data_IF_803442229798
#
_entry.id   IF_803442229798
#
_cell.length_a   1.000
_cell.length_b   1.000
_cell.length_c   1.000
_cell.angle_alpha   90.00
_cell.angle_beta   90.00
_cell.angle_gamma   90.00
#
_symmetry.space_group_name_H-M   'P 1'
#
loop_
_entity.id
_entity.type
_entity.pdbx_description
1 polymer ?
#
# COMPACT_ATOMS: atom_id res chain seq x y z
N UNK A 1 16.26 11.30 -8.54
CA UNK A 1 17.23 12.03 -9.15
C UNK A 1 17.73 10.61 -9.95
N UNK A 2 18.18 9.75 -9.04
CA UNK A 2 18.53 7.98 -9.59
C UNK A 2 17.44 7.38 -9.62
N UNK A 3 16.56 7.36 -9.18
CA UNK A 3 15.17 6.58 -9.46
C UNK A 3 14.21 6.71 -10.73
N UNK A 4 14.22 8.31 -10.72
CA UNK A 4 13.87 8.60 -11.28
C UNK A 4 14.47 8.95 -12.90
N UNK A 5 13.12 9.29 -14.04
CA UNK A 5 13.62 8.86 -15.94
C UNK A 5 14.11 10.51 -16.13
N UNK A 6 14.58 10.94 -16.50
CA UNK A 6 15.01 12.19 -17.18
C UNK A 6 14.18 12.80 -18.23
N UNK A 7 13.48 11.92 -18.93
CA UNK A 7 12.33 11.81 -20.35
C UNK A 7 11.84 11.22 -20.36
N UNK A 8 9.89 11.46 -20.10
CA UNK A 8 8.89 10.49 -20.59
C UNK A 8 9.67 9.57 -21.53
N UNK A 9 8.98 8.41 -21.69
CA UNK A 9 9.54 7.36 -22.05
C UNK A 9 10.43 6.66 -22.37
N UNK A 10 11.75 6.65 -21.50
CA UNK A 10 12.49 6.17 -21.03
C UNK A 10 12.29 5.15 -19.75
N UNK A 11 12.86 3.62 -20.21
CA UNK A 11 12.86 2.74 -19.13
C UNK A 11 13.34 3.58 -17.28
N UNK A 12 13.15 3.51 -16.73
CA UNK A 12 14.00 3.50 -15.08
C UNK A 12 14.87 2.26 -15.11
N UNK A 13 14.87 2.34 -13.61
CA UNK A 13 16.78 1.72 -13.88
C UNK A 13 15.97 0.31 -13.07
N UNK A 14 14.73 0.32 -12.77
CA UNK A 14 13.82 -1.01 -12.37
C UNK A 14 13.06 -1.82 -13.32
N UNK A 15 12.85 -1.14 -14.47
CA UNK A 15 12.16 -1.96 -15.83
C UNK A 15 12.87 -2.99 -16.28
N UNK A 16 12.20 -4.53 -16.44
CA UNK A 16 12.73 -5.48 -15.95
C UNK A 16 13.12 -6.28 -15.63
N UNK A 17 13.97 -5.65 -14.20
CA UNK A 17 14.88 -6.30 -13.32
C UNK A 17 13.99 -6.46 -12.18
N UNK A 18 14.52 -7.57 -11.40
CA UNK A 18 13.92 -8.20 -9.88
C UNK A 18 14.66 -7.48 -9.07
N UNK A 19 13.78 -7.00 -7.89
CA UNK A 19 14.47 -5.37 -7.03
C UNK A 19 14.53 -6.43 -5.77
N UNK A 20 16.09 -6.28 -4.85
CA UNK A 20 15.88 -7.23 -3.34
C UNK A 20 16.13 -6.11 -2.66
N UNK A 21 15.05 -5.66 -2.07
CA UNK A 21 15.05 -4.82 -1.01
C UNK A 21 15.57 -5.11 0.27
N UNK A 22 16.64 -4.83 0.76
CA UNK A 22 17.26 -5.22 2.43
C UNK A 22 17.64 -3.17 3.52
N UNK A 23 17.46 -4.07 4.71
CA UNK A 23 17.96 -3.07 5.23
C UNK A 23 16.18 -2.70 5.99
N UNK A 24 15.46 -3.27 5.80
CA UNK A 24 14.17 -2.90 6.93
C UNK A 24 13.36 -4.15 8.05
N UNK A 25 14.64 -5.13 8.57
CA UNK A 25 14.05 -6.10 8.85
C UNK A 25 12.47 -6.33 10.00
N UNK A 26 12.46 -5.35 10.58
CA UNK A 26 11.22 -4.95 11.53
C UNK A 26 10.49 -4.89 10.93
N UNK A 27 10.16 -4.01 9.42
CA UNK A 27 9.12 -3.94 9.23
C UNK A 27 8.18 -5.16 9.10
N UNK A 28 6.74 -4.94 8.76
CA UNK A 28 5.36 -5.91 9.17
C UNK A 28 5.09 -5.86 7.56
N UNK A 29 5.01 -7.03 7.25
CA UNK A 29 4.50 -8.06 6.46
C UNK A 29 3.71 -7.59 5.74
N UNK A 30 2.55 -6.55 6.01
CA UNK A 30 1.57 -5.79 5.34
C UNK A 30 2.56 -4.25 4.31
N UNK A 31 3.24 -3.85 5.30
CA UNK A 31 3.71 -3.15 4.84
C UNK A 31 5.09 -3.29 3.86
N UNK A 32 5.84 -4.81 4.16
CA UNK A 32 6.27 -5.54 2.80
C UNK A 32 5.29 -5.04 1.68
N UNK A 33 4.58 -5.93 1.72
CA UNK A 33 3.51 -5.77 0.77
C UNK A 33 3.52 -4.80 -0.17
N UNK A 34 3.05 -3.56 0.58
CA UNK A 34 3.10 -2.07 0.13
C UNK A 34 4.01 -1.44 -1.00
N UNK A 35 5.49 -2.09 -0.32
CA UNK A 35 6.47 -1.47 -0.38
C UNK A 35 6.39 -2.37 -2.18
N UNK A 36 6.56 -3.81 -1.71
CA UNK A 36 6.45 -4.57 -3.29
C UNK A 36 5.77 -4.13 -3.80
N UNK A 37 4.85 -4.06 -3.65
CA UNK A 37 3.65 -3.65 -5.13
C UNK A 37 3.80 -2.65 -5.40
N UNK A 38 4.27 -1.62 -5.32
CA UNK A 38 4.86 -0.24 -5.94
C UNK A 38 5.94 -0.65 -6.79
N UNK A 39 6.79 -1.71 -6.65
CA UNK A 39 7.75 -2.05 -7.37
C UNK A 39 6.83 -2.19 -8.77
N UNK A 40 5.89 -3.01 -9.32
CA UNK A 40 4.99 -3.12 -10.58
C UNK A 40 4.49 -1.99 -11.15
N UNK A 41 4.93 -0.54 -10.58
CA UNK A 41 4.28 0.73 -11.50
C UNK A 41 5.39 1.27 -12.00
N UNK A 42 6.90 0.18 -11.46
CA UNK A 42 7.90 1.07 -11.64
C UNK A 42 8.44 0.01 -12.69
N UNK A 43 7.20 -1.05 -13.16
CA UNK A 43 8.15 -2.55 -14.43
C UNK A 43 9.06 -3.09 -13.76
N UNK A 44 9.06 -3.32 -12.88
CA UNK A 44 10.04 -4.44 -12.02
C UNK A 44 9.57 -5.77 -12.52
N UNK A 45 10.49 -6.92 -12.93
CA UNK A 45 9.92 -8.20 -13.05
C UNK A 45 9.58 -8.73 -12.14
N UNK A 46 10.22 -8.64 -10.70
CA UNK A 46 9.70 -9.19 -9.41
C UNK A 46 10.09 -8.01 -8.99
N UNK A 47 9.76 -8.33 -6.78
CA UNK A 47 10.33 -7.63 -6.17
C UNK A 47 10.13 -8.65 -4.76
N UNK A 48 11.40 -8.68 -3.33
CA UNK A 48 11.49 -9.00 -2.71
C UNK A 48 11.68 -8.15 -1.74
N UNK A 49 11.35 -8.51 -0.54
CA UNK A 49 11.81 -7.30 0.98
C UNK A 49 12.53 -8.60 1.85
N UNK A 50 13.50 -8.17 2.50
CA UNK A 50 13.77 -8.87 3.20
C UNK A 50 13.33 -8.76 4.96
N UNK A 51 13.10 -9.53 5.44
CA UNK A 51 12.85 -9.19 6.59
C UNK A 51 12.80 -10.40 7.66
N UNK A 52 13.04 -9.78 8.75
CA UNK A 52 13.34 -11.31 10.15
C UNK A 52 12.50 -11.96 10.18
N UNK A 53 12.65 -12.89 11.04
CA UNK A 53 11.49 -14.20 11.31
C UNK A 53 10.30 -13.38 12.11
N UNK A 54 10.66 -12.38 13.31
CA UNK A 54 9.24 -12.50 13.88
C UNK A 54 8.25 -11.34 13.45
N UNK A 55 8.47 -10.96 12.51
CA UNK A 55 7.38 -10.07 11.50
C UNK A 55 6.60 -11.16 10.75
N UNK A 56 7.40 -12.04 10.04
CA UNK A 56 6.16 -13.38 9.24
C UNK A 56 5.98 -14.16 10.04
N UNK A 57 6.24 -14.54 11.54
CA UNK A 57 5.58 -15.13 12.47
C UNK A 57 4.33 -14.75 13.13
N UNK A 58 4.05 -13.74 12.91
CA UNK A 58 3.22 -12.83 13.59
C UNK A 58 2.46 -12.41 12.78
N UNK A 59 2.79 -12.61 11.28
CA UNK A 59 1.88 -12.26 10.08
C UNK A 59 1.10 -13.99 9.88
N UNK A 60 1.82 -14.97 10.08
CA UNK A 60 1.72 -16.44 9.93
C UNK A 60 0.56 -16.64 11.04
N UNK A 61 0.89 -16.71 12.24
CA UNK A 61 0.18 -16.92 13.55
C UNK A 61 -1.47 -16.17 13.26
N UNK A 62 -1.41 -15.05 12.88
CA UNK A 62 -3.04 -13.95 12.55
C UNK A 62 -3.42 -14.99 11.74
N UNK A 63 -2.85 -14.96 10.46
CA UNK A 63 -3.53 -16.17 9.25
C UNK A 63 -3.71 -17.11 9.70
N UNK A 64 -3.45 -18.33 10.92
CA UNK A 64 -3.35 -19.15 11.17
C UNK A 64 -5.04 -19.49 12.09
N UNK A 65 -5.19 -18.19 13.42
CA UNK A 65 -6.27 -18.13 14.01
C UNK A 65 -7.74 -17.73 13.09
N UNK A 66 -7.36 -16.83 12.14
CA UNK A 66 -8.26 -16.45 11.17
C UNK A 66 -8.76 -17.90 10.40
N UNK A 67 -7.65 -18.36 9.83
CA UNK A 67 -8.01 -19.40 9.12
C UNK A 67 -9.17 -21.13 9.78
N UNK A 68 -8.94 -20.73 11.70
CA UNK A 68 -9.24 -21.83 12.64
C UNK A 68 -11.06 -21.25 12.63
N UNK A 69 -10.98 -19.64 12.86
CA UNK A 69 -12.61 -19.24 12.84
C UNK A 69 -13.42 -19.27 11.24
N UNK A 70 -12.55 -19.53 10.23
CA UNK A 70 -13.15 -19.42 9.09
C UNK A 70 -13.98 -20.84 8.95
N UNK A 71 -13.02 -21.86 9.62
CA UNK A 71 -13.23 -23.10 9.83
C UNK A 71 -14.34 -23.36 10.23
N UNK A 72 -14.89 -22.73 11.57
CA UNK A 72 -15.28 -22.99 12.75
C UNK A 72 -16.74 -22.42 12.39
N UNK A 73 -16.65 -21.35 11.18
CA UNK A 73 -17.65 -20.74 10.42
C UNK A 73 -18.42 -21.58 9.50
N UNK A 74 -18.44 -22.20 9.15
CA UNK A 74 -18.60 -23.51 8.22
C UNK A 74 -18.12 -22.58 6.49
N UNK A 75 -16.52 -22.55 6.92
CA UNK A 75 -16.30 -21.84 5.64
C UNK A 75 -16.66 -23.17 4.00
N UNK A 76 -16.60 -23.36 2.86
CA UNK A 76 -16.34 -23.94 2.17
C UNK A 76 -14.96 -24.44 1.79
N UNK A 77 -14.67 -26.08 1.82
CA UNK A 77 -13.36 -26.58 1.31
C UNK A 77 -12.27 -26.40 2.76
N UNK A 78 -12.99 -26.60 3.94
CA UNK A 78 -12.74 -26.46 5.51
C UNK A 78 -11.06 -27.87 5.54
N UNK A 79 -11.10 -28.93 4.39
CA UNK A 79 -9.65 -29.49 3.90
C UNK A 79 -8.37 -28.95 3.92
N UNK A 80 -8.40 -27.82 2.79
CA UNK A 80 -7.91 -27.06 1.95
C UNK A 80 -7.36 -25.88 2.90
N UNK A 81 -8.69 -25.60 3.75
CA UNK A 81 -7.94 -24.04 4.95
C UNK A 81 -6.97 -25.01 6.20
N UNK A 82 -7.50 -26.17 6.40
CA UNK A 82 -6.44 -26.60 7.98
C UNK A 82 -5.44 -27.29 6.95
N UNK A 83 -4.55 -27.84 5.87
CA UNK A 83 -3.55 -27.75 5.04
C UNK A 83 -2.98 -26.46 5.44
N UNK A 84 -3.56 -25.30 4.80
CA UNK A 84 -2.70 -24.27 4.81
C UNK A 84 -2.26 -23.93 6.29
N UNK A 85 -3.01 -23.73 6.92
CA UNK A 85 -2.82 -23.72 8.25
C UNK A 85 -1.51 -24.68 9.20
N UNK A 86 -1.59 -26.02 8.51
CA UNK A 86 -0.83 -26.75 9.28
C UNK A 86 0.54 -26.41 8.46
N UNK A 87 0.86 -25.97 7.24
CA UNK A 87 1.50 -25.36 6.37
C UNK A 87 2.37 -24.54 6.90
N UNK A 88 1.46 -23.42 7.34
CA UNK A 88 2.34 -22.36 7.99
C UNK A 88 2.37 -22.76 9.43
N UNK A 89 1.96 -23.34 10.49
CA UNK A 89 2.36 -23.99 11.61
C UNK A 89 3.79 -24.34 11.59
N UNK A 90 4.30 -25.26 10.23
CA UNK A 90 5.36 -26.22 10.02
C UNK A 90 6.65 -25.23 10.16
N UNK A 91 6.02 -24.19 9.28
CA UNK A 91 6.88 -22.94 8.74
C UNK A 91 7.50 -22.31 10.30
N UNK A 92 6.45 -21.82 11.23
CA UNK A 92 6.57 -20.85 12.35
C UNK A 92 7.66 -22.18 13.43
N UNK A 93 7.68 -23.15 13.09
CA UNK A 93 8.13 -24.42 14.53
C UNK A 93 9.46 -24.46 13.69
N UNK A 94 9.68 -24.28 12.51
CA UNK A 94 10.94 -24.29 12.05
C UNK A 94 11.11 -23.09 10.87
N UNK A 95 11.55 -21.93 11.37
CA UNK A 95 11.83 -21.11 10.24
C UNK A 95 12.96 -20.72 9.48
N UNK A 96 12.68 -20.93 8.32
CA UNK A 96 13.84 -20.77 7.14
C UNK A 96 13.74 -19.28 6.61
N UNK A 97 14.58 -18.58 6.27
CA UNK A 97 14.64 -17.39 5.60
C UNK A 97 15.59 -17.33 4.60
N UNK A 98 14.63 -16.94 3.17
CA UNK A 98 15.67 -16.85 1.75
C UNK A 98 16.70 -15.70 1.73
N UNK A 99 17.81 -16.04 1.78
CA UNK A 99 18.87 -14.87 1.89
C UNK A 99 19.77 -15.42 0.64
N UNK A 100 20.00 -13.56 0.18
CA UNK A 100 21.14 -13.95 -1.40
C UNK A 100 22.07 -14.72 -1.34
N UNK A 101 22.59 -15.04 -2.26
CA UNK A 101 24.10 -16.00 -2.59
C UNK A 101 25.31 -15.21 -2.11
N UNK A 102 26.09 -16.22 -1.18
CA UNK A 102 27.17 -14.89 -1.12
C UNK A 102 28.07 -14.35 -2.18
N UNK A 103 27.71 -15.41 -3.06
CA UNK A 103 28.69 -14.28 -4.45
C UNK A 103 27.35 -13.89 -5.59
N UNK A 104 26.26 -13.47 -5.04
CA UNK A 104 25.30 -12.93 -5.95
C UNK A 104 25.38 -11.31 -6.75
N UNK A 105 25.64 -11.49 -7.96
CA UNK A 105 26.07 -10.28 -9.09
C UNK A 105 24.67 -9.16 -8.81
N UNK A 106 24.50 -8.54 -8.28
CA UNK A 106 23.93 -6.94 -9.10
C UNK A 106 24.36 -6.32 -9.53
N UNK A 107 23.24 -5.93 -10.71
CA UNK A 107 23.09 -4.78 -11.99
C UNK A 107 23.37 -3.98 -11.67
N UNK A 108 23.08 -3.24 -10.61
CA UNK A 108 23.06 -1.95 -9.68
C UNK A 108 22.72 -1.98 -8.01
N UNK A 109 22.91 -1.09 -7.20
CA UNK A 109 23.03 -1.21 -5.90
C UNK A 109 22.69 -0.02 -5.84
N UNK A 110 21.59 0.26 -4.67
CA UNK A 110 21.14 1.96 -4.39
C UNK A 110 20.91 2.23 -3.30
N UNK A 111 21.41 2.50 -2.35
CA UNK A 111 21.63 3.02 -1.04
C UNK A 111 20.51 4.04 -0.43
N UNK A 112 19.66 4.37 0.08
CA UNK A 112 18.75 5.04 0.50
C UNK A 112 18.66 5.04 1.67
N UNK A 113 19.70 6.24 2.23
CA UNK A 113 19.24 6.93 3.82
C UNK A 113 17.69 6.98 4.40
N UNK A 114 17.09 6.49 4.76
CA UNK A 114 16.01 7.05 5.07
C UNK A 114 15.84 7.99 6.16
N UNK A 115 16.63 8.43 6.87
CA UNK A 115 16.98 9.60 7.85
C UNK A 115 16.81 10.78 7.30
N UNK A 116 17.33 10.93 6.04
CA UNK A 116 17.25 12.13 4.84
C UNK A 116 15.55 12.19 4.63
N UNK A 117 14.95 11.53 4.68
CA UNK A 117 13.04 11.52 4.62
C UNK A 117 12.87 12.20 5.78
N UNK A 118 12.36 13.49 5.82
CA UNK A 118 11.91 14.43 6.99
C UNK A 118 10.38 15.11 6.99
N UNK A 119 10.04 14.33 5.25
CA UNK A 119 9.12 14.66 5.15
C UNK A 119 8.09 14.17 3.77
N UNK A 120 6.06 14.16 3.73
CA UNK A 120 5.94 13.58 3.06
C UNK A 120 6.59 13.92 1.73
N UNK A 121 7.00 12.85 0.49
CA UNK A 121 7.16 12.90 -0.88
C UNK A 121 5.66 11.94 -2.16
N UNK A 122 5.51 13.18 -2.65
CA UNK A 122 4.38 13.29 -3.46
C UNK A 122 4.59 13.10 -4.70
N UNK A 123 3.95 11.87 -5.91
CA UNK A 123 3.95 12.28 -7.42
C UNK A 123 3.00 13.28 -7.91
N UNK A 124 3.54 13.75 -9.27
CA UNK A 124 2.58 14.98 -9.53
C UNK A 124 2.21 14.45 -10.41
N UNK A 125 0.56 15.16 -10.73
CA UNK A 125 -0.64 14.49 -11.43
C UNK A 125 0.41 13.80 -12.79
N UNK A 126 -0.20 12.42 -13.15
CA UNK A 126 0.02 12.32 -14.40
C UNK A 126 1.76 11.58 -14.75
N UNK A 127 2.58 11.67 -13.73
CA UNK A 127 3.83 11.37 -14.06
C UNK A 127 4.29 10.80 -12.30
N UNK A 128 4.59 9.36 -12.37
CA UNK A 128 4.87 8.52 -11.56
C UNK A 128 6.84 8.65 -11.48
N UNK A 129 7.43 9.60 -12.27
CA UNK A 129 8.93 9.69 -11.79
C UNK A 129 8.68 11.15 -12.21
N UNK A 130 8.04 12.52 -11.81
CA UNK A 130 7.90 13.76 -11.13
C UNK A 130 7.72 13.59 -9.45
N UNK A 131 8.45 13.39 -9.26
CA UNK A 131 8.39 13.26 -7.47
C UNK A 131 8.94 14.08 -6.75
N UNK A 132 8.40 15.16 -5.46
CA UNK A 132 8.34 15.80 -5.00
C UNK A 132 8.48 16.48 -3.41
N UNK A 133 8.82 17.25 -2.63
CA UNK A 133 9.00 16.90 -1.47
C UNK A 133 7.22 17.99 -0.98
N UNK A 134 6.70 17.61 0.00
CA UNK A 134 5.73 18.49 0.10
C UNK A 134 5.59 19.81 0.14
N UNK A 135 6.54 20.25 0.75
CA UNK A 135 7.32 21.64 0.88
C UNK A 135 7.30 22.39 -0.33
N UNK A 136 8.23 21.90 -1.40
CA UNK A 136 8.50 22.65 -2.62
C UNK A 136 7.59 22.64 -2.96
N UNK A 137 6.01 21.18 -3.03
CA UNK A 137 4.84 21.32 -4.35
C UNK A 137 4.51 22.21 -3.80
N UNK A 138 4.36 23.02 -2.58
CA UNK A 138 3.44 23.81 -1.55
C UNK A 138 4.64 25.32 -2.44
N UNK A 139 5.68 25.72 -2.57
CA UNK A 139 5.92 27.14 -2.84
C UNK A 139 6.31 26.96 -4.68
N UNK A 140 6.27 25.84 -5.60
CA UNK A 140 6.13 25.97 -6.29
C UNK A 140 5.26 26.59 -6.96
N UNK A 141 4.87 28.07 -7.84
CA UNK A 141 3.56 28.54 -8.14
C UNK A 141 3.39 27.49 -9.39
N UNK A 142 3.28 26.59 -9.63
CA UNK A 142 3.34 25.86 -11.14
C UNK A 142 2.71 25.01 -10.67
N UNK A 143 2.61 24.50 -9.81
CA UNK A 143 1.79 23.10 -9.01
C UNK A 143 0.80 23.08 -8.75
N UNK A 144 -0.41 21.99 -8.83
CA UNK A 144 -1.90 22.56 -8.53
C UNK A 144 -2.08 22.70 -7.06
N UNK A 145 -2.74 23.20 -6.90
CA UNK A 145 -2.61 24.18 -5.13
C UNK A 145 -4.10 23.09 -4.81
N UNK A 146 -5.01 23.66 -5.73
CA UNK A 146 -6.71 23.35 -5.20
C UNK A 146 -6.71 21.74 -4.86
N UNK A 147 -7.12 20.87 -4.70
CA UNK A 147 -7.58 19.58 -4.82
C UNK A 147 -9.17 19.28 -4.25
N UNK A 148 -10.07 18.83 -5.80
CA UNK A 148 -11.06 18.70 -5.93
C UNK A 148 -11.82 17.43 -5.22
N UNK A 149 -10.84 16.31 -4.98
CA UNK A 149 -11.32 14.87 -4.80
C UNK A 149 -9.96 14.05 -3.39
N UNK A 150 -10.34 13.41 -3.32
CA UNK A 150 -9.30 12.97 -2.31
C UNK A 150 -9.70 11.03 -2.31
N UNK A 151 -8.98 10.04 -2.65
CA UNK A 151 -8.99 9.09 -2.71
C UNK A 151 -8.16 8.37 -1.28
N UNK A 152 -8.83 7.46 -0.78
CA UNK A 152 -7.75 6.95 0.53
C UNK A 152 -8.55 4.80 0.43
N UNK A 153 -7.50 4.66 -0.03
CA UNK A 153 -7.50 3.35 -0.34
C UNK A 153 -6.39 2.79 -1.34
N UNK A 154 -6.13 1.78 -1.56
CA UNK A 154 -6.06 0.51 -2.40
C UNK A 154 -6.34 -0.94 -2.46
N UNK A 155 -5.96 -2.31 -3.16
CA UNK A 155 -5.80 -3.25 -2.58
C UNK A 155 -4.57 -3.61 -1.62
N UNK A 156 -3.42 -2.85 -1.79
CA UNK A 156 -2.89 -3.19 -0.58
C UNK A 156 -2.61 -2.10 0.33
N UNK A 157 -3.61 -1.31 0.64
CA UNK A 157 -3.56 -0.11 1.60
C UNK A 157 -3.52 -0.58 3.18
N UNK A 158 -2.29 -0.53 4.12
CA UNK A 158 -3.02 -1.43 4.89
C UNK A 158 -4.00 -0.81 5.90
N UNK A 159 -4.72 -1.77 7.08
CA UNK A 159 -5.57 -1.14 7.75
C UNK A 159 -5.03 0.41 8.66
N UNK A 160 -3.90 0.39 9.12
CA UNK A 160 -3.12 1.48 10.04
C UNK A 160 -3.61 2.74 9.06
N UNK A 161 -3.28 2.74 7.66
CA UNK A 161 -3.35 3.92 6.99
C UNK A 161 -5.35 4.61 7.64
N UNK A 162 -5.92 3.87 7.50
CA UNK A 162 -7.95 4.31 7.61
C UNK A 162 -7.77 4.51 9.12
N UNK A 163 -7.41 3.73 10.22
CA UNK A 163 -6.94 4.52 11.17
C UNK A 163 -6.63 5.46 11.66
N UNK A 164 -5.75 5.77 11.16
CA UNK A 164 -4.96 7.28 11.40
C UNK A 164 -5.78 8.31 10.41
N UNK A 165 -6.18 7.85 9.26
CA UNK A 165 -7.17 8.52 8.93
C UNK A 165 -8.30 9.24 9.77
N UNK A 166 -8.57 8.04 10.26
CA UNK A 166 -10.21 7.73 11.08
C UNK A 166 -9.56 9.08 12.61
N UNK A 167 -8.55 8.63 12.72
CA UNK A 167 -7.86 10.24 14.29
C UNK A 167 -7.98 11.22 13.40
N UNK A 168 -7.66 11.22 12.09
CA UNK A 168 -7.42 12.89 11.90
C UNK A 168 -8.71 13.43 11.71
N UNK A 169 -9.73 12.21 10.63
CA UNK A 169 -10.85 13.00 10.65
C UNK A 169 -12.20 13.38 11.37
N UNK A 170 -11.79 12.99 12.70
CA UNK A 170 -12.47 12.46 14.27
C UNK A 170 -12.83 13.71 14.79
N UNK A 171 -13.96 14.75 14.84
CA UNK A 171 -14.65 15.29 15.10
C UNK A 171 -14.48 16.89 14.17
N UNK A 172 -14.25 17.08 13.21
CA UNK A 172 -13.81 17.14 12.22
C UNK A 172 -15.19 17.59 11.75
N UNK A 173 -16.01 17.00 11.55
CA UNK A 173 -17.39 17.20 10.18
C UNK A 173 -17.20 16.66 8.96
N UNK A 174 -18.06 17.30 7.87
CA UNK A 174 -17.94 17.38 6.47
C UNK A 174 -16.54 17.82 6.12
N UNK A 175 -15.72 17.14 5.41
CA UNK A 175 -14.43 18.07 4.67
C UNK A 175 -15.09 18.46 3.36
N UNK A 176 -14.68 19.44 2.65
CA UNK A 176 -14.84 20.59 1.55
C UNK A 176 -14.47 19.95 0.57
N UNK A 177 -13.21 18.93 0.33
CA UNK A 177 -12.82 17.96 -0.64
C UNK A 177 -13.69 16.37 -0.69
N UNK A 178 -14.32 15.91 -1.92
CA UNK A 178 -14.98 14.58 -2.69
C UNK A 178 -14.17 13.58 -2.15
N UNK A 179 -14.37 13.23 -0.66
CA UNK A 179 -13.48 11.99 0.55
C UNK A 179 -13.83 10.52 -0.22
N UNK A 180 -13.52 9.39 -1.08
CA UNK A 180 -13.21 8.53 -0.76
C UNK A 180 -12.70 8.00 -0.13
N UNK A 181 -13.02 6.61 0.20
CA UNK A 181 -12.92 5.66 1.33
C UNK A 181 -12.67 4.19 0.49
N UNK A 182 -11.51 3.40 0.64
CA UNK A 182 -12.13 1.75 -0.45
C UNK A 182 -10.76 0.95 0.35
N UNK A 183 -11.47 0.45 1.50
CA UNK A 183 -10.26 -0.69 1.64
C UNK A 183 -9.63 -1.78 1.33
N UNK A 184 -8.95 -2.46 1.29
CA UNK A 184 -8.27 -3.49 0.73
C UNK A 184 -9.10 -4.59 0.57
N UNK A 185 -9.90 -5.15 1.79
CA UNK A 185 -10.82 -6.45 2.18
C UNK A 185 -11.97 -6.51 2.48
N UNK A 186 -12.84 -7.00 2.64
CA UNK A 186 -14.03 -7.10 3.53
C UNK A 186 -14.06 -7.12 4.68
N UNK A 187 -12.66 -7.97 5.32
CA UNK A 187 -12.38 -8.34 6.73
C UNK A 187 -11.89 -6.88 7.26
N UNK A 188 -11.13 -5.92 6.57
CA UNK A 188 -10.74 -4.74 6.94
C UNK A 188 -11.71 -3.61 7.12
N UNK A 189 -12.84 -3.74 6.82
CA UNK A 189 -13.62 -3.38 6.31
C UNK A 189 -14.61 -3.37 7.60
N UNK A 190 -14.80 -4.94 8.07
CA UNK A 190 -15.54 -5.47 9.40
C UNK A 190 -15.02 -4.86 10.29
N UNK A 191 -13.91 -5.30 10.54
CA UNK A 191 -12.66 -4.24 11.41
C UNK A 191 -12.57 -2.87 12.05
N UNK A 192 -13.01 -2.16 10.40
CA UNK A 192 -12.94 -1.01 10.81
C UNK A 192 -14.27 -0.16 11.06
N UNK A 193 -14.85 -0.93 10.64
CA UNK A 193 -16.67 -0.67 11.51
C UNK A 193 -16.79 -1.22 12.79
N UNK A 194 -16.51 -1.89 12.63
CA UNK A 194 -16.34 -2.41 14.74
C UNK A 194 -15.62 -1.73 15.66
N UNK A 195 -14.35 -1.09 15.07
CA UNK A 195 -13.88 -0.11 15.62
C UNK A 195 -14.34 1.62 15.21
N UNK A 196 -15.57 1.76 14.69
CA UNK A 196 -16.13 2.50 14.83
C UNK A 196 -16.05 3.73 13.54
N UNK A 197 -14.72 3.64 13.03
CA UNK A 197 -13.73 4.54 11.77
C UNK A 197 -15.09 4.72 10.73
N UNK A 198 -15.73 3.30 10.65
CA UNK A 198 -16.84 4.12 9.43
C UNK A 198 -18.15 5.20 9.73
N UNK A 199 -18.09 5.25 10.81
CA UNK A 199 -19.22 6.10 11.30
C UNK A 199 -18.54 7.20 11.16
N UNK A 200 -17.20 7.52 11.49
CA UNK A 200 -15.87 8.65 11.23
C UNK A 200 -15.88 8.85 9.93
N UNK A 201 -15.81 8.06 9.35
CA UNK A 201 -15.93 8.06 7.66
C UNK A 201 -17.21 8.81 7.32
N UNK A 202 -18.47 8.37 7.53
CA UNK A 202 -19.81 8.83 7.15
C UNK A 202 -20.06 10.10 7.67
N UNK A 203 -19.65 10.52 8.81
CA UNK A 203 -19.69 12.03 9.06
C UNK A 203 -18.63 12.85 8.57
N UNK A 204 -17.65 12.58 7.87
CA UNK A 204 -16.79 13.61 7.27
C UNK A 204 -17.50 13.42 5.79
N UNK A 205 -18.56 12.78 5.47
CA UNK A 205 -19.12 13.15 4.04
C UNK A 205 -18.52 12.09 3.06
N UNK A 206 -17.50 11.06 4.03
CA UNK A 206 -17.06 10.06 2.87
C UNK A 206 -18.12 9.03 1.85
N UNK A 207 -17.51 9.01 0.77
CA UNK A 207 -18.52 8.19 -0.08
C UNK A 207 -16.91 6.75 -0.15
N UNK A 208 -18.14 5.73 1.13
CA UNK A 208 -17.59 4.58 1.13
C UNK A 208 -17.52 3.24 0.04
N UNK A 209 -16.87 2.79 -0.96
CA UNK A 209 -16.75 2.04 -1.55
C UNK A 209 -16.43 0.67 -1.33
N UNK A 210 -16.82 -0.09 -1.91
CA UNK A 210 -16.91 -1.89 -2.05
C UNK A 210 -15.38 -2.15 -1.92
N UNK A 211 -14.29 -2.69 -0.88
CA UNK A 211 -13.44 -3.32 -1.17
C UNK A 211 -12.39 -3.96 -1.88
N UNK A 212 -11.68 -3.23 -2.09
CA UNK A 212 -10.82 -3.93 -3.72
C UNK A 212 -9.99 -3.07 -4.06
N UNK A 213 -9.25 -3.29 -5.27
CA UNK A 213 -8.66 -2.29 -6.18
C UNK A 213 -8.96 -0.80 -6.34
N UNK A 214 -10.41 -0.98 -6.80
CA UNK A 214 -11.10 0.85 -6.85
C UNK A 214 -10.69 1.44 -8.20
N UNK A 215 -10.31 2.97 -7.26
CA UNK A 215 -9.43 4.10 -8.44
C UNK A 215 -8.72 3.15 -9.13
N UNK A 216 -7.82 2.29 -8.93
CA UNK A 216 -6.78 1.71 -9.72
C UNK A 216 -7.01 1.30 -11.13
N UNK A 217 -8.27 0.47 -10.99
CA UNK A 217 -9.02 -0.51 -12.05
C UNK A 217 -9.68 0.50 -12.82
N UNK A 218 -10.23 1.71 -12.18
CA UNK A 218 -11.21 2.54 -12.29
C UNK A 218 -12.92 2.38 -12.72
N UNK A 219 -12.93 0.87 -12.08
CA UNK A 219 -14.47 -0.17 -11.67
C UNK A 219 -15.50 0.69 -10.77
N UNK A 220 -15.33 1.55 -9.20
CA UNK A 220 -15.60 1.80 -8.46
C UNK A 220 -15.70 3.14 -8.53
N UNK A 221 -14.69 3.67 -7.33
CA UNK A 221 -14.06 5.38 -7.73
C UNK A 221 -13.66 6.00 -8.83
N UNK A 222 -15.07 6.24 -9.92
CA UNK A 222 -14.96 7.19 -10.54
C UNK A 222 -14.81 8.97 -10.14
N UNK A 223 -13.60 9.40 -10.44
CA UNK A 223 -14.07 10.64 -10.18
C UNK A 223 -14.01 11.45 -11.48
N UNK A 224 -14.35 12.61 -10.55
CA UNK A 224 -14.71 13.76 -11.80
C UNK A 224 -13.56 14.26 -12.95
N UNK A 225 -14.56 14.58 -14.25
CA UNK A 225 -13.16 14.79 -15.53
C UNK A 225 -12.99 15.86 -15.23
N UNK A 226 -11.10 16.05 -14.91
CA UNK A 226 -10.64 16.82 -14.66
C UNK A 226 -10.48 17.45 -13.44
N UNK A 227 -10.48 16.77 -12.68
CA UNK A 227 -10.57 16.63 -10.82
C UNK A 227 -9.45 16.84 -10.86
N UNK A 228 -8.50 17.38 -9.52
CA UNK A 228 -7.63 17.22 -9.24
C UNK A 228 -7.39 16.39 -7.97
N UNK A 229 -6.89 15.36 -7.87
CA UNK A 229 -7.12 14.18 -7.21
C UNK A 229 -5.76 14.04 -5.96
N UNK A 230 -6.05 13.78 -4.95
CA UNK A 230 -4.94 13.35 -3.91
C UNK A 230 -5.71 12.00 -3.77
N UNK A 231 -4.43 11.02 -4.01
CA UNK A 231 -4.39 9.61 -3.42
C UNK A 231 -3.31 9.14 -2.71
N UNK A 232 -4.07 7.99 -2.02
CA UNK A 232 -3.17 7.37 -1.68
C UNK A 232 -2.62 5.89 -2.26
N UNK A 233 -3.64 6.20 -3.94
CA UNK A 233 -3.38 4.81 -4.60
C UNK A 233 -1.37 4.70 -5.31
N UNK A 234 -1.10 4.00 -5.56
CA UNK A 234 0.15 3.41 -6.26
C UNK A 234 0.40 4.11 -7.97
N UNK A 235 -1.20 4.41 -8.53
CA UNK A 235 -1.33 4.77 -9.53
C UNK A 235 -1.61 6.03 -9.78
N UNK A 236 -0.76 6.62 -11.06
CA UNK A 236 -0.47 8.28 -11.08
C UNK A 236 -0.09 7.99 -13.12
N UNK A 237 -1.40 8.44 -13.75
CA UNK A 237 -1.45 8.44 -15.22
C UNK A 237 -2.31 8.79 -15.51
N UNK A 238 -2.46 9.44 -16.47
CA UNK A 238 -3.69 9.87 -16.97
C UNK A 238 -4.71 8.65 -17.43
N UNK A 239 -5.98 9.14 -17.52
CA UNK A 239 -7.00 8.28 -17.62
C UNK A 239 -7.14 7.59 -18.95
#
# INVERSE_FOLDING_TARGET
>A
GLLTVEKKGKKNVFAGTIIEIQGLPDLKVEQAFELSDSAAERSAAACSVQLDKEPIIEYLSSNIALIGKMIEEGYEDAKTLQRRADKMQEWINNPELLTPDADAEYKAIIEIDLNTITEPILACPNDPDDVDTLTNINNDPKRIKKIDEVFVGSCMTNIGLFRALGEVLKGEGEVPSKLWVAPPTKMDKEQLTEEGYYSIFAAAGARLEIPGCSLCMGNQAQVSEGAAVFSTSTRNFDN
#
